data_IF_247777190363
#
_entry.id   IF_247777190363
#
_cell.length_a   1.000
_cell.length_b   1.000
_cell.length_c   1.000
_cell.angle_alpha   90.00
_cell.angle_beta   90.00
_cell.angle_gamma   90.00
#
_symmetry.space_group_name_H-M   'P 1'
#
loop_
_entity.id
_entity.type
_entity.pdbx_description
1 polymer ?
#
# COMPACT_ATOMS: atom_id res chain seq x y z
N UNK A 1 2.24 16.60 10.19
CA UNK A 1 1.80 15.40 9.16
C UNK A 1 1.54 14.43 9.57
N UNK A 2 2.32 13.87 10.66
CA UNK A 2 1.63 12.32 11.14
C UNK A 2 0.47 12.58 11.94
N UNK A 3 0.21 13.70 12.51
CA UNK A 3 -0.97 13.97 13.48
C UNK A 3 -2.47 14.74 12.50
N UNK A 4 -1.76 15.23 11.46
CA UNK A 4 -2.59 15.96 10.84
C UNK A 4 -3.51 14.76 9.44
N UNK A 5 -2.38 14.03 9.56
CA UNK A 5 -2.92 12.70 8.74
C UNK A 5 -4.33 11.84 9.67
N UNK A 6 -3.92 11.65 10.95
CA UNK A 6 -4.77 10.92 11.79
C UNK A 6 -6.52 11.87 11.85
N UNK A 7 -6.13 13.02 12.37
CA UNK A 7 -7.11 14.35 12.33
C UNK A 7 -7.92 13.56 10.69
N UNK A 8 -7.23 13.75 9.90
CA UNK A 8 -8.34 13.70 8.24
C UNK A 8 -8.93 12.20 8.27
N UNK A 9 -8.20 11.56 8.85
CA UNK A 9 -8.84 9.92 8.81
C UNK A 9 -10.29 9.99 10.43
N UNK A 10 -9.46 10.49 10.98
CA UNK A 10 -10.61 10.50 12.07
C UNK A 10 -12.06 11.37 12.01
N UNK A 11 -11.65 12.67 11.09
CA UNK A 11 -12.61 13.79 10.65
C UNK A 11 -13.29 12.48 9.59
N UNK A 12 -12.96 11.65 8.65
CA UNK A 12 -13.61 10.97 7.72
C UNK A 12 -14.74 9.73 8.38
N UNK A 13 -13.79 9.23 9.49
CA UNK A 13 -14.66 8.21 10.17
C UNK A 13 -15.96 9.01 10.94
N UNK A 14 -15.90 10.38 11.34
CA UNK A 14 -17.01 10.61 11.82
C UNK A 14 -18.00 11.23 11.13
N UNK A 15 -17.26 11.70 10.08
CA UNK A 15 -18.50 12.77 9.17
C UNK A 15 -18.74 12.48 7.75
N UNK A 16 -17.83 11.22 7.25
CA UNK A 16 -17.84 10.80 5.73
C UNK A 16 -17.82 11.72 4.92
N UNK A 17 -16.34 12.67 4.56
CA UNK A 17 -16.40 13.59 4.20
C UNK A 17 -16.13 13.14 2.53
N UNK A 18 -16.39 14.59 2.21
CA UNK A 18 -16.57 14.64 0.54
C UNK A 18 -15.09 14.04 0.03
N UNK A 19 -15.09 13.04 -1.14
CA UNK A 19 -13.76 12.34 -1.95
C UNK A 19 -12.87 13.65 -2.21
N UNK A 20 -13.48 14.69 -2.84
CA UNK A 20 -12.66 15.69 -2.97
C UNK A 20 -11.76 16.73 -2.58
N UNK A 21 -12.64 16.65 -1.77
CA UNK A 21 -11.99 17.28 -0.03
C UNK A 21 -10.59 16.48 0.68
N UNK A 22 -11.33 14.75 1.12
CA UNK A 22 -9.92 14.27 1.19
C UNK A 22 -8.79 14.37 0.63
N UNK A 23 -9.37 14.18 -0.80
CA UNK A 23 -7.93 14.10 -2.17
C UNK A 23 -7.41 15.27 -1.92
N UNK A 24 -7.86 16.46 -1.66
CA UNK A 24 -7.20 17.88 -1.55
C UNK A 24 -6.29 17.69 -0.10
N UNK A 25 -6.81 17.26 0.50
CA UNK A 25 -5.75 17.19 2.26
C UNK A 25 -4.52 15.88 1.85
N UNK A 26 -5.00 14.72 1.26
CA UNK A 26 -3.92 13.66 0.59
C UNK A 26 -3.00 14.60 -0.26
N UNK A 27 -3.54 15.56 -1.02
CA UNK A 27 -1.93 15.97 -2.25
C UNK A 27 -1.46 16.84 -1.35
N UNK A 28 -2.47 17.65 0.19
CA UNK A 28 -1.36 18.53 0.88
C UNK A 28 -0.04 17.93 1.34
N UNK A 29 -0.56 17.05 2.16
CA UNK A 29 0.32 15.69 2.77
C UNK A 29 1.08 15.16 1.99
N UNK A 30 0.92 14.93 1.39
CA UNK A 30 2.22 14.18 0.03
C UNK A 30 2.88 15.30 -0.15
N UNK A 31 2.47 16.37 -0.61
CA UNK A 31 2.97 17.98 -1.05
C UNK A 31 4.74 17.86 -0.08
N UNK A 32 3.59 18.08 1.42
CA UNK A 32 4.19 18.69 2.55
C UNK A 32 6.06 17.14 3.24
N UNK A 33 5.66 16.04 2.73
CA UNK A 33 6.41 15.17 2.18
C UNK A 33 7.33 15.01 1.01
N UNK A 34 7.26 15.61 0.29
CA UNK A 34 8.17 15.65 -0.80
C UNK A 34 8.98 16.69 -0.44
N UNK A 35 8.31 17.82 -0.01
CA UNK A 35 8.98 19.21 0.48
C UNK A 35 9.87 18.96 1.65
N UNK A 36 10.05 18.15 2.44
CA UNK A 36 10.76 17.64 4.01
C UNK A 36 11.64 17.14 3.39
N UNK A 37 11.72 16.17 2.56
CA UNK A 37 12.58 14.58 2.55
C UNK A 37 13.00 14.49 0.93
N UNK A 38 12.73 15.43 -0.40
CA UNK A 38 13.10 15.32 -1.51
C UNK A 38 13.49 16.93 -2.00
N UNK A 39 12.47 17.73 -1.45
CA UNK A 39 12.71 19.29 -2.00
C UNK A 39 11.93 19.22 -3.60
N UNK A 40 11.80 20.09 -4.16
CA UNK A 40 11.35 20.55 -5.13
C UNK A 40 12.07 21.65 -6.34
N UNK A 41 13.41 20.75 -6.33
CA UNK A 41 14.11 21.23 -7.16
C UNK A 41 14.17 20.47 -8.67
N UNK A 42 13.97 19.05 -8.35
CA UNK A 42 13.15 18.72 -9.95
C UNK A 42 11.49 18.62 -9.84
N UNK A 43 11.42 19.23 -10.34
CA UNK A 43 9.73 19.65 -10.50
C UNK A 43 8.97 17.97 -10.69
N UNK A 44 9.60 17.25 -12.30
CA UNK A 44 8.93 16.29 -12.74
C UNK A 44 9.36 15.22 -11.11
N UNK A 45 10.24 14.44 -11.12
CA UNK A 45 10.49 13.84 -9.63
C UNK A 45 9.28 14.11 -8.68
N UNK A 46 9.71 15.43 -8.34
CA UNK A 46 8.52 15.90 -7.19
C UNK A 46 7.02 15.43 -6.93
N UNK A 47 6.76 15.91 -8.72
CA UNK A 47 4.91 15.84 -9.13
C UNK A 47 4.94 14.40 -9.25
N UNK A 48 5.66 13.35 -9.50
CA UNK A 48 5.58 11.77 -9.61
C UNK A 48 5.41 11.36 -8.28
N UNK A 49 6.20 12.03 -6.98
CA UNK A 49 5.83 11.44 -6.21
C UNK A 49 4.82 12.00 -5.20
N UNK A 50 4.51 13.42 -5.48
CA UNK A 50 3.30 14.13 -5.29
C UNK A 50 1.84 12.52 -5.42
N UNK A 51 1.92 12.34 -6.49
CA UNK A 51 0.79 11.76 -7.02
C UNK A 51 0.83 10.16 -6.12
N UNK A 52 2.13 9.59 -6.51
CA UNK A 52 2.44 8.39 -5.71
C UNK A 52 2.15 8.20 -4.57
N UNK A 53 2.25 9.37 -3.55
CA UNK A 53 2.03 9.41 -2.14
C UNK A 53 0.69 9.48 -1.63
N UNK A 54 0.05 10.51 -2.73
CA UNK A 54 -1.94 10.49 -2.71
C UNK A 54 -2.12 9.28 -3.07
N UNK A 55 -1.76 8.46 -3.87
CA UNK A 55 -2.03 7.04 -4.46
C UNK A 55 -1.66 6.41 -3.84
N UNK A 56 -0.82 5.99 -2.76
CA UNK A 56 -0.76 5.10 -2.08
C UNK A 56 -1.14 5.22 -0.52
N UNK A 57 -1.51 6.51 0.19
CA UNK A 57 -2.71 6.43 0.99
C UNK A 57 -4.26 6.13 0.95
N UNK A 58 -4.22 6.33 -0.87
CA UNK A 58 -5.91 5.86 -0.75
C UNK A 58 -5.30 4.15 -1.08
N UNK A 59 -4.72 3.54 -1.83
CA UNK A 59 -4.41 1.93 -1.75
C UNK A 59 -4.17 1.65 -0.55
N UNK A 60 -3.54 2.26 0.62
CA UNK A 60 -3.35 1.30 2.11
C UNK A 60 -5.05 1.35 2.27
N UNK A 61 -5.80 2.67 2.11
CA UNK A 61 -7.09 2.93 3.00
C UNK A 61 -7.75 1.56 2.21
N UNK A 62 -7.92 1.13 0.91
CA UNK A 62 -8.68 0.51 -0.07
C UNK A 62 -8.43 -1.09 0.58
N UNK A 63 -7.30 -1.22 1.35
CA UNK A 63 -6.94 -2.68 1.30
C UNK A 63 -7.30 -2.96 2.80
N UNK A 64 -8.01 -2.05 3.92
CA UNK A 64 -8.29 -2.29 4.82
C UNK A 64 -9.94 -2.68 4.81
N UNK A 65 -9.76 -3.69 4.21
CA UNK A 65 -11.38 -3.89 4.28
C UNK A 65 -11.81 -5.47 5.18
N UNK A 66 -10.06 -6.47 5.40
CA UNK A 66 -11.16 -7.43 6.23
C UNK A 66 -9.22 -7.40 7.18
N UNK A 67 -9.42 -7.36 8.39
CA UNK A 67 -9.39 -8.22 9.76
C UNK A 67 -7.90 -8.48 9.53
N UNK A 68 -6.34 -7.70 9.86
CA UNK A 68 -5.29 -8.16 9.63
C UNK A 68 -4.50 -8.09 8.68
N UNK A 69 -5.03 -7.42 7.19
CA UNK A 69 -4.96 -7.17 6.35
C UNK A 69 -3.57 -6.20 5.58
N UNK A 70 -4.18 -5.12 6.52
CA UNK A 70 -3.77 -3.66 6.08
C UNK A 70 -2.20 -3.68 6.73
N UNK A 71 -2.49 -3.67 8.34
CA UNK A 71 -1.38 -3.81 8.78
C UNK A 71 -0.05 -4.98 8.46
N UNK A 72 -0.56 -6.16 8.32
CA UNK A 72 0.43 -6.97 7.90
C UNK A 72 0.88 -7.03 6.63
N UNK A 73 0.38 -6.06 5.34
CA UNK A 73 0.90 -5.64 3.98
C UNK A 73 1.75 -4.85 4.02
N UNK A 74 1.52 -3.57 5.11
CA UNK A 74 2.40 -2.54 5.52
C UNK A 74 3.76 -2.49 6.40
N UNK A 75 3.44 -3.63 7.41
CA UNK A 75 4.42 -4.24 7.75
C UNK A 75 5.57 -4.77 7.19
N UNK A 76 5.39 -5.94 6.20
CA UNK A 76 5.89 -6.14 5.54
C UNK A 76 7.03 -5.49 4.88
N UNK A 77 6.29 -4.28 3.65
CA UNK A 77 6.65 -3.41 3.37
C UNK A 77 7.76 -2.61 3.57
N UNK A 78 7.60 -2.20 5.02
CA UNK A 78 8.39 -1.62 6.00
C UNK A 78 9.75 -2.36 6.71
N UNK A 79 9.48 -3.10 6.73
CA UNK A 79 10.58 -4.28 6.48
C UNK A 79 11.50 -4.48 5.61
N UNK A 80 11.62 -4.56 4.49
CA UNK A 80 11.94 -4.53 3.47
C UNK A 80 12.47 -3.21 2.99
N UNK A 81 12.02 -1.80 3.29
CA UNK A 81 12.16 -0.45 3.36
C UNK A 81 13.70 -0.40 4.61
N UNK A 82 13.77 -1.21 5.61
CA UNK A 82 15.07 -1.25 6.43
C UNK A 82 16.10 -1.81 5.64
N UNK A 83 15.88 -3.10 5.23
CA UNK A 83 16.97 -3.71 4.37
C UNK A 83 17.42 -2.84 3.21
N UNK A 84 16.15 -1.75 2.80
CA UNK A 84 16.58 -0.77 1.39
C UNK A 84 17.93 0.44 2.21
N UNK A 85 17.56 0.63 3.08
CA UNK A 85 18.09 1.55 4.18
C UNK A 85 19.25 1.55 4.15
N UNK A 86 19.91 3.06 4.10
CA UNK A 86 21.20 3.43 4.54
C UNK A 86 21.68 4.00 5.42
N UNK A 87 20.91 4.79 6.08
CA UNK A 87 21.32 5.91 7.10
C UNK A 87 20.09 5.12 8.20
N UNK A 88 20.88 5.57 9.39
CA UNK A 88 20.22 5.50 10.76
C UNK A 88 19.03 5.96 10.88
N UNK A 89 18.23 6.96 10.20
CA UNK A 89 17.07 7.47 10.37
C UNK A 89 16.10 6.92 9.75
N UNK A 90 16.70 6.43 8.49
CA UNK A 90 15.76 5.94 7.34
C UNK A 90 15.39 4.32 7.91
N UNK A 91 16.04 3.98 8.88
CA UNK A 91 16.03 2.23 9.29
C UNK A 91 15.45 2.76 10.43
N UNK A 92 15.44 3.66 11.43
CA UNK A 92 14.98 3.40 12.54
C UNK A 92 13.58 4.29 12.46
N UNK A 93 12.92 5.25 11.35
CA UNK A 93 11.38 4.74 10.71
C UNK A 93 10.67 3.53 10.35
N UNK A 94 11.46 2.72 9.46
CA UNK A 94 11.25 1.17 9.13
C UNK A 94 11.05 0.48 10.54
N UNK A 95 12.00 0.32 10.97
CA UNK A 95 11.45 -0.54 12.51
C UNK A 95 10.45 0.22 13.00
N UNK A 96 10.55 1.73 13.15
CA UNK A 96 9.08 2.30 14.10
C UNK A 96 7.96 1.78 13.67
N UNK A 97 7.95 1.98 11.92
CA UNK A 97 6.74 1.73 11.52
C UNK A 97 6.44 0.13 11.76
N UNK A 98 7.53 -0.67 11.34
CA UNK A 98 7.24 -2.16 11.45
C UNK A 98 6.47 -2.58 13.12
N UNK A 99 6.85 -1.80 14.15
CA UNK A 99 6.64 -2.16 15.55
C UNK A 99 4.91 -1.66 15.56
N UNK A 100 4.94 -0.20 15.08
CA UNK A 100 3.54 -0.02 15.23
C UNK A 100 2.53 -1.08 14.30
N UNK A 101 2.77 -1.94 13.44
CA UNK A 101 2.00 -2.63 12.83
C UNK A 101 1.82 -3.76 13.66
N UNK A 102 3.23 -4.32 13.91
CA UNK A 102 3.03 -5.52 14.88
C UNK A 102 1.98 -5.39 16.20
N UNK A 103 2.49 -4.00 16.62
CA UNK A 103 1.81 -3.70 18.11
C UNK A 103 0.41 -3.85 17.41
N UNK A 104 -0.21 -3.42 16.22
CA UNK A 104 -1.75 -2.88 15.89
C UNK A 104 -2.67 -4.85 16.03
N UNK A 105 -1.40 -5.67 15.08
CA UNK A 105 -2.07 -6.65 14.75
C UNK A 105 -2.15 -7.47 15.61
N UNK A 106 -1.79 -7.69 17.14
CA UNK A 106 -2.22 -8.14 18.14
C UNK A 106 -3.60 -7.98 18.81
N UNK A 107 -3.97 -7.12 18.28
CA UNK A 107 -5.32 -7.00 18.68
C UNK A 107 -6.21 -6.84 16.92
N UNK A 108 -5.79 -6.53 15.90
CA UNK A 108 -6.44 -6.74 14.48
C UNK A 108 -6.66 -8.03 13.80
N UNK A 109 -5.51 -8.57 14.46
CA UNK A 109 -5.74 -10.03 13.70
C UNK A 109 -6.67 -10.89 13.75
N UNK A 110 -7.45 -11.59 13.20
CA UNK A 110 -8.66 -12.25 13.10
C UNK A 110 -8.79 -13.47 14.52
N UNK A 111 -9.68 -13.56 15.13
CA UNK A 111 -10.86 -12.43 15.16
C UNK A 111 -10.04 -11.28 15.91
N UNK A 112 -10.75 -10.12 14.75
CA UNK A 112 -10.42 -8.47 15.71
C UNK A 112 -10.44 -7.42 16.61
N UNK A 113 -10.43 -7.65 17.67
CA UNK A 113 -10.80 -6.64 18.82
C UNK A 113 -11.15 -5.21 18.54
N UNK A 114 -9.96 -4.33 17.39
CA UNK A 114 -9.69 -3.13 17.26
C UNK A 114 -9.72 -2.99 15.49
N UNK A 115 -10.94 -2.00 15.02
CA UNK A 115 -10.93 -2.22 13.82
C UNK A 115 -10.05 -0.53 13.59
N UNK A 116 -8.76 -0.74 12.25
CA UNK A 116 -8.61 -0.31 11.82
C UNK A 116 -8.97 1.93 11.62
N UNK A 117 -9.95 1.56 10.69
CA UNK A 117 -10.98 2.75 10.26
C UNK A 117 -10.07 3.73 9.41
N UNK A 118 -10.38 4.83 9.13
CA UNK A 118 -9.69 5.60 8.04
C UNK A 118 -8.75 6.72 8.95
N UNK A 119 -8.90 6.94 10.35
CA UNK A 119 -7.58 6.92 10.50
C UNK A 119 -5.98 6.08 10.92
N UNK A 120 -6.33 5.17 11.31
CA UNK A 120 -5.76 3.79 10.88
C UNK A 120 -4.89 3.64 9.69
N UNK A 121 -5.82 3.82 8.86
CA UNK A 121 -5.27 3.18 7.38
C UNK A 121 -4.44 4.41 6.31
N UNK A 122 -5.10 5.63 6.58
CA UNK A 122 -4.33 7.13 6.36
C UNK A 122 -2.93 7.22 7.11
N UNK A 123 -2.63 6.92 8.28
CA UNK A 123 -1.67 6.83 9.21
C UNK A 123 -0.27 5.83 8.48
N UNK A 124 -1.29 4.46 8.79
CA UNK A 124 -0.04 3.52 7.82
C UNK A 124 0.26 4.00 6.43
N UNK A 125 -0.33 4.57 5.75
CA UNK A 125 -0.31 5.26 4.27
C UNK A 125 0.51 5.90 4.31
N UNK A 126 0.89 6.71 5.16
CA UNK A 126 1.62 7.98 5.38
C UNK A 126 3.05 7.67 5.56
N UNK A 127 3.14 6.62 6.94
CA UNK A 127 4.35 5.95 7.63
C UNK A 127 4.69 5.23 6.10
N UNK A 128 4.16 4.37 5.31
CA UNK A 128 4.69 3.66 4.31
C UNK A 128 5.73 5.15 3.01
N UNK A 129 4.67 5.68 2.97
CA UNK A 129 4.65 7.29 2.02
C UNK A 129 6.35 7.69 2.70
N UNK A 130 6.50 8.16 3.88
CA UNK A 130 7.63 8.41 4.52
C UNK A 130 8.93 7.36 4.58
N UNK A 131 8.58 6.31 4.75
CA UNK A 131 10.00 5.09 4.36
C UNK A 131 10.31 5.26 3.06
N UNK A 132 9.70 5.25 2.34
CA UNK A 132 9.70 5.56 1.10
C UNK A 132 10.96 6.75 0.23
N UNK A 133 9.77 7.89 0.97
CA UNK A 133 10.71 9.33 0.83
C UNK A 133 12.03 9.21 1.73
N UNK A 134 12.11 8.58 2.43
CA UNK A 134 13.40 8.24 3.16
C UNK A 134 14.50 7.99 2.60
N UNK A 135 14.22 6.79 2.12
CA UNK A 135 15.24 5.73 1.17
C UNK A 135 15.80 6.47 -0.28
N UNK A 136 14.45 7.62 -1.01
CA UNK A 136 14.77 7.88 -2.01
C UNK A 136 14.69 9.63 -2.14
N UNK A 137 15.64 10.16 -1.24
CA UNK A 137 15.55 11.33 -0.47
C UNK A 137 15.76 12.34 -2.74
N UNK A 138 16.95 12.04 -3.14
CA UNK A 138 17.42 12.00 -4.27
C UNK A 138 17.61 11.20 -5.59
N UNK A 139 16.57 11.56 -6.64
CA UNK A 139 16.24 10.44 -7.76
C UNK A 139 17.74 9.75 -8.15
N UNK A 140 17.66 8.46 -7.74
CA UNK A 140 18.70 7.34 -8.63
C UNK A 140 17.75 6.51 -9.30
N UNK A 141 17.86 6.02 -9.96
CA UNK A 141 17.03 5.21 -10.74
C UNK A 141 16.99 3.74 -10.51
N UNK A 142 18.52 2.90 -9.34
CA UNK A 142 18.93 1.97 -8.93
C UNK A 142 18.00 2.15 -7.50
N UNK A 143 17.65 3.06 -7.14
CA UNK A 143 17.13 3.48 -5.40
C UNK A 143 15.65 3.13 -5.84
N UNK A 144 14.95 3.85 -6.36
CA UNK A 144 13.83 4.15 -6.50
C UNK A 144 12.73 3.07 -7.47
N UNK A 145 13.43 2.49 -8.43
CA UNK A 145 12.87 1.00 -8.69
C UNK A 145 12.68 0.50 -7.74
N UNK A 146 13.46 -0.32 -6.88
CA UNK A 146 13.15 -0.87 -5.69
C UNK A 146 12.83 -0.81 -4.62
N UNK A 147 12.20 0.69 -4.78
CA UNK A 147 11.05 1.65 -3.96
C UNK A 147 9.77 0.83 -4.30
N UNK A 148 9.96 1.33 -5.81
CA UNK A 148 8.11 1.50 -6.24
C UNK A 148 8.09 -0.45 -6.68
N UNK A 149 9.18 -1.46 -6.43
CA UNK A 149 8.74 -2.48 -6.43
C UNK A 149 7.91 -3.13 -4.66
N UNK A 150 9.18 -2.45 -3.96
CA UNK A 150 7.82 -3.08 -2.27
C UNK A 150 7.06 -2.42 -2.31
N UNK A 151 6.51 -1.13 -2.53
CA UNK A 151 4.92 -0.85 -2.73
C UNK A 151 4.10 -1.27 -3.69
N UNK A 152 4.21 -2.27 -4.63
CA UNK A 152 4.06 -2.17 -5.89
C UNK A 152 2.45 -3.25 -5.91
N UNK A 153 2.80 -3.32 -4.56
CA UNK A 153 0.90 -4.76 -4.21
C UNK A 153 0.37 -3.39 -4.30
N UNK A 154 0.30 -2.70 -3.29
CA UNK A 154 -0.94 -1.38 -3.40
C UNK A 154 -0.93 -0.84 -4.36
N UNK A 155 -0.36 -0.39 -5.34
CA UNK A 155 -0.55 -0.02 -6.51
C UNK A 155 -1.21 -0.63 -7.27
N UNK A 156 -1.05 -1.75 -7.71
CA UNK A 156 -1.30 -2.95 -8.15
C UNK A 156 -2.85 -3.14 -7.89
N UNK A 157 -3.28 -3.08 -6.41
CA UNK A 157 -4.86 -3.13 -6.05
C UNK A 157 -5.95 -2.19 -6.45
N UNK A 158 -5.12 -0.85 -6.53
CA UNK A 158 -5.43 -0.11 -6.66
C UNK A 158 -5.90 0.14 -8.12
N UNK A 159 -4.73 0.27 -8.91
CA UNK A 159 -4.67 -0.04 -10.47
C UNK A 159 -5.84 -0.68 -10.81
N UNK A 160 -6.12 -1.99 -10.62
CA UNK A 160 -6.84 -3.41 -10.77
C UNK A 160 -8.08 -2.76 -10.76
N UNK A 161 -8.26 -2.45 -9.72
CA UNK A 161 -9.91 -1.94 -8.59
C UNK A 161 -10.26 -0.79 -9.58
N UNK A 162 -9.36 0.21 -10.10
CA UNK A 162 -9.94 1.47 -10.88
C UNK A 162 -9.89 1.32 -12.41
N UNK A 163 -9.29 0.32 -12.28
CA UNK A 163 -9.78 -0.31 -14.11
C UNK A 163 -10.69 -1.21 -14.68
N UNK A 164 -11.24 -1.86 -13.35
CA UNK A 164 -12.47 -2.89 -13.56
C UNK A 164 -13.32 -1.71 -13.49
N UNK A 165 -13.39 -0.36 -12.83
CA UNK A 165 -15.03 0.11 -12.43
C UNK A 165 -15.00 0.81 -14.15
N UNK A 166 -13.94 1.21 -14.58
CA UNK A 166 -13.70 1.83 -16.09
C UNK A 166 -14.26 0.41 -17.06
N UNK A 167 -14.08 -0.71 -16.79
CA UNK A 167 -14.45 -1.30 -17.66
C UNK A 167 -16.01 -1.98 -17.51
N UNK A 168 -15.97 -1.83 -16.05
CA UNK A 168 -17.74 -1.75 -15.98
C UNK A 168 -18.65 -0.56 -15.97
N UNK A 169 -17.99 0.78 -16.69
CA UNK A 169 -19.19 2.07 -16.53
C UNK A 169 -18.94 2.63 -14.98
N UNK A 170 -18.66 2.00 -14.29
CA UNK A 170 -18.62 2.83 -12.84
C UNK A 170 -17.90 4.19 -12.76
N UNK A 171 -18.23 5.44 -11.46
CA UNK A 171 -17.40 6.10 -11.22
C UNK A 171 -15.74 5.55 -10.38
N UNK A 172 -15.08 5.69 -11.30
CA UNK A 172 -13.67 5.43 -10.27
C UNK A 172 -13.45 5.91 -8.90
N UNK A 173 -14.20 6.92 -8.56
CA UNK A 173 -14.52 7.03 -6.83
C UNK A 173 -15.12 6.54 -6.12
N UNK A 174 -16.13 6.03 -7.13
CA UNK A 174 -17.06 4.68 -6.08
C UNK A 174 -16.67 3.67 -5.41
N UNK A 175 -17.03 3.61 -4.26
CA UNK A 175 -16.34 2.17 -3.45
C UNK A 175 -16.83 0.89 -4.26
N UNK A 176 -15.23 -0.04 -4.12
CA UNK A 176 -15.23 -0.99 -4.69
C UNK A 176 -15.34 -2.38 -3.55
N UNK A 177 -16.00 -3.76 -4.16
CA UNK A 177 -15.56 -4.57 -2.77
C UNK A 177 -15.22 -6.27 -3.32
N UNK A 178 -14.22 -5.81 -4.63
CA UNK A 178 -13.42 -7.21 -5.29
C UNK A 178 -12.34 -6.99 -5.21
N UNK A 179 -11.39 -6.52 -4.45
CA UNK A 179 -10.46 -6.18 -3.99
C UNK A 179 -9.80 -7.51 -4.10
N UNK A 180 -8.39 -7.51 -3.69
CA UNK A 180 -7.30 -8.58 -4.12
C UNK A 180 -7.97 -10.00 -2.93
N UNK A 181 -8.18 -9.53 -1.69
CA UNK A 181 -8.04 -10.05 -0.49
C UNK A 181 -9.92 -10.62 -0.42
N UNK A 182 -10.95 -9.77 -1.50
CA UNK A 182 -12.16 -10.36 -1.28
C UNK A 182 -12.50 -11.38 -2.48
N UNK A 183 -11.59 -11.20 -3.85
CA UNK A 183 -11.59 -12.67 -4.09
C UNK A 183 -10.86 -13.64 -3.97
N UNK A 184 -9.71 -13.45 -2.79
CA UNK A 184 -9.06 -14.93 -1.71
C UNK A 184 -10.04 -15.29 -1.20
N UNK A 185 -11.14 -14.41 0.16
CA UNK A 185 -11.82 -14.65 0.74
C UNK A 185 -13.12 -15.79 0.05
N UNK A 186 -13.25 -15.42 -1.03
CA UNK A 186 -14.49 -16.11 -1.58
C UNK A 186 -13.64 -17.33 -1.95
N UNK A 187 -13.23 -18.00 -1.73
CA UNK A 187 -12.59 -18.63 -2.61
C UNK A 187 -12.26 -19.84 -1.43
N UNK A 188 -11.81 -19.07 0.08
CA UNK A 188 -11.66 -19.96 0.77
C UNK A 188 -12.67 -20.75 1.14
N UNK A 189 -12.85 -22.15 1.44
CA UNK A 189 -13.60 -22.93 2.19
C UNK A 189 -13.82 -22.64 3.79
N UNK A 190 -14.93 -22.99 4.72
CA UNK A 190 -14.70 -22.90 6.29
C UNK A 190 -15.37 -22.23 6.48
N UNK A 191 -15.28 -22.18 8.02
CA UNK A 191 -15.79 -21.15 8.54
C UNK A 191 -15.43 -19.64 8.49
N UNK A 192 -15.95 -18.65 9.05
CA UNK A 192 -15.71 -16.80 9.30
C UNK A 192 -14.44 -17.06 9.28
N UNK A 193 -14.06 -17.30 10.81
CA UNK A 193 -13.14 -17.22 11.75
C UNK A 193 -11.56 -17.76 10.92
N UNK A 194 -11.76 -18.93 10.19
CA UNK A 194 -10.72 -19.79 9.50
C UNK A 194 -10.74 -18.91 8.00
N UNK A 195 -11.64 -18.53 7.33
CA UNK A 195 -11.59 -17.95 6.23
C UNK A 195 -10.80 -16.54 6.12
N UNK A 196 -11.29 -15.81 7.71
CA UNK A 196 -10.41 -14.52 7.23
C UNK A 196 -8.94 -14.47 7.69
N UNK A 197 -8.50 -15.63 8.95
CA UNK A 197 -7.28 -16.08 9.00
C UNK A 197 -6.44 -16.40 8.02
N UNK A 198 -7.26 -16.85 7.04
CA UNK A 198 -6.18 -18.20 5.55
C UNK A 198 -6.32 -16.48 4.89
N UNK A 199 -7.15 -16.04 4.51
CA UNK A 199 -7.10 -14.68 3.78
C UNK A 199 -5.82 -13.24 3.96
N UNK A 200 -5.89 -13.37 5.46
CA UNK A 200 -4.66 -12.38 5.88
C UNK A 200 -2.89 -13.00 5.60
N UNK A 201 -3.32 -14.74 5.85
CA UNK A 201 -1.92 -15.17 5.83
C UNK A 201 -1.40 -15.16 4.09
N UNK A 202 -2.74 -15.55 3.32
CA UNK A 202 -2.43 -15.51 1.78
C UNK A 202 -2.29 -14.19 1.04
N UNK A 203 -2.54 -13.12 1.70
CA UNK A 203 -2.10 -11.88 1.47
C UNK A 203 -1.03 -11.75 1.89
N UNK A 204 -0.28 -12.35 2.37
CA UNK A 204 1.55 -11.19 3.17
C UNK A 204 1.91 -12.47 2.19
N UNK A 205 1.50 -13.89 1.66
CA UNK A 205 2.36 -14.63 1.01
C UNK A 205 2.15 -14.05 -0.52
N UNK A 206 1.04 -13.44 -0.89
CA UNK A 206 0.84 -12.97 -1.92
C UNK A 206 2.15 -11.04 -1.82
N UNK A 207 2.11 -10.65 -1.00
CA UNK A 207 2.50 -9.60 -1.22
C UNK A 207 4.59 -9.24 -0.70
N UNK A 208 4.83 -10.55 -0.29
CA UNK A 208 5.85 -11.11 -0.28
C UNK A 208 7.03 -10.84 -1.18
N UNK A 209 6.73 -11.23 -2.57
CA UNK A 209 7.55 -11.50 -3.72
C UNK A 209 7.68 -10.24 -4.19
N UNK A 210 7.00 -9.11 -3.91
CA UNK A 210 7.57 -7.66 -4.68
C UNK A 210 8.42 -7.25 -4.05
N UNK A 211 8.48 -6.67 -2.51
CA UNK A 211 9.51 -6.38 -1.46
C UNK A 211 10.78 -7.38 -1.81
N UNK A 212 10.55 -8.65 -1.77
CA UNK A 212 11.83 -9.56 -2.06
C UNK A 212 12.39 -9.10 -3.61
N UNK A 213 11.72 -8.93 -4.70
CA UNK A 213 12.44 -8.27 -5.95
C UNK A 213 12.67 -7.03 -5.71
N UNK A 214 12.35 -6.50 -4.93
CA UNK A 214 13.03 -4.84 -4.37
C UNK A 214 14.14 -4.96 -3.94
N UNK A 215 14.52 -5.90 -3.13
CA UNK A 215 15.94 -6.28 -2.49
C UNK A 215 16.28 -6.74 -3.32
N UNK A 216 16.50 -7.42 -4.08
CA UNK A 216 17.20 -8.06 -5.51
C UNK A 216 17.08 -7.06 -6.52
N UNK A 217 16.91 -5.89 -6.48
CA UNK A 217 16.71 -5.18 -7.68
C UNK A 217 17.92 -4.41 -7.60
N UNK A 218 18.25 -4.00 -6.15
CA UNK A 218 19.17 -2.83 -5.70
C UNK A 218 20.55 -3.47 -6.21
N UNK A 219 20.97 -4.63 -6.18
CA UNK A 219 22.13 -5.00 -6.59
C UNK A 219 22.96 -4.43 -7.70
N UNK A 220 22.20 -4.67 -8.84
CA UNK A 220 23.01 -4.07 -10.27
C UNK A 220 21.62 -3.95 -11.41
N UNK A 221 22.07 -3.32 -12.22
CA UNK A 221 21.17 -3.14 -13.38
C UNK A 221 20.74 -4.47 -13.84
N UNK A 222 21.39 -5.85 -13.77
CA UNK A 222 21.12 -7.03 -14.54
C UNK A 222 20.14 -7.61 -13.73
N UNK A 223 20.39 -7.09 -12.08
CA UNK A 223 19.01 -7.75 -11.42
C UNK A 223 17.98 -7.37 -10.91
N UNK A 224 18.25 -5.89 -11.52
CA UNK A 224 17.18 -4.93 -11.31
C UNK A 224 16.36 -5.27 -12.76
N UNK A 225 16.70 -5.19 -13.83
CA UNK A 225 15.95 -5.71 -15.05
C UNK A 225 15.14 -7.21 -14.54
N UNK A 226 15.83 -8.35 -14.00
CA UNK A 226 15.01 -9.49 -13.87
C UNK A 226 14.11 -9.22 -12.68
N UNK A 227 14.26 -8.52 -11.45
CA UNK A 227 13.84 -8.24 -10.79
C UNK A 227 12.37 -7.36 -11.11
N UNK A 228 12.15 -6.58 -12.48
CA UNK A 228 11.14 -6.10 -12.69
C UNK A 228 10.30 -6.91 -13.82
N UNK A 229 11.04 -7.95 -14.50
CA UNK A 229 10.00 -8.89 -15.57
C UNK A 229 9.85 -9.89 -15.00
N UNK A 230 10.20 -10.37 -13.70
CA UNK A 230 9.70 -11.12 -12.37
C UNK A 230 8.59 -10.64 -11.97
N UNK A 231 8.68 -8.82 -11.31
CA UNK A 231 7.26 -8.47 -10.92
C UNK A 231 6.53 -8.58 -12.04
N UNK A 232 6.31 -7.97 -13.33
CA UNK A 232 5.43 -8.00 -14.35
C UNK A 232 4.65 -9.41 -14.48
N UNK A 233 5.68 -10.32 -14.56
CA UNK A 233 5.15 -11.55 -14.76
C UNK A 233 4.51 -11.90 -13.37
N UNK A 234 4.69 -11.87 -12.55
CA UNK A 234 3.99 -12.04 -11.46
C UNK A 234 2.51 -12.04 -11.28
N UNK A 235 2.52 -10.42 -11.76
CA UNK A 235 1.27 -9.33 -11.66
C UNK A 235 0.64 -9.64 -12.56
N UNK A 236 0.98 -10.33 -14.04
CA UNK A 236 0.06 -11.10 -14.70
C UNK A 236 -0.67 -11.92 -14.30
N UNK A 237 0.10 -12.86 -13.59
CA UNK A 237 -0.36 -14.22 -13.24
C UNK A 237 -1.28 -14.14 -12.27
N UNK A 238 -1.25 -12.91 -11.02
CA UNK A 238 -1.93 -12.49 -9.85
C UNK A 238 -3.43 -12.47 -10.50
N UNK A 239 -3.52 -10.73 -11.35
CA UNK A 239 -4.35 -10.72 -11.85
C UNK A 239 -5.35 -11.74 -12.66
N UNK A 240 -4.92 -12.61 -13.40
CA UNK A 240 -5.48 -13.72 -14.35
C UNK A 240 -5.65 -14.99 -13.24
N UNK A 241 -5.11 -15.20 -12.21
CA UNK A 241 -5.22 -15.88 -10.99
C UNK A 241 -7.20 -15.87 -10.56
N UNK A 242 -6.60 -14.35 -10.12
CA UNK A 242 -8.14 -13.87 -9.32
C UNK A 242 -9.04 -13.23 -9.73
N UNK A 243 -8.41 -13.24 -11.43
CA UNK A 243 -9.40 -12.18 -12.44
C UNK A 243 -9.64 -11.24 -11.70
N UNK A 244 -8.85 -10.04 -11.78
CA UNK A 244 -8.77 -9.09 -11.05
C UNK A 244 -9.67 -7.95 -11.50
N UNK A 245 -9.52 -8.03 -13.00
CA UNK A 245 -9.68 -7.48 -13.67
C UNK A 245 -11.67 -6.96 -14.04
N UNK A 246 -12.05 -8.08 -13.36
CA UNK A 246 -13.72 -8.57 -13.72
C UNK A 246 -14.24 -8.61 -12.29
N UNK A 247 -15.29 -7.83 -12.31
CA UNK A 247 -16.23 -8.51 -11.24
C UNK A 247 -16.39 -9.70 -10.97
N UNK A 248 -16.56 -10.35 -9.73
CA UNK A 248 -16.85 -12.12 -9.11
C UNK A 248 -18.45 -11.63 -9.50
N UNK A 249 -19.08 -12.29 -10.68
CA UNK A 249 -20.51 -12.66 -10.53
C UNK A 249 -21.56 -13.09 -9.31
N UNK A 250 -21.45 -12.10 -8.33
CA UNK A 250 -22.61 -12.32 -7.29
C UNK A 250 -23.43 -11.04 -7.05
N UNK A 251 -23.90 -10.19 -7.64
CA UNK A 251 -25.14 -9.15 -7.30
C UNK A 251 -26.25 -10.57 -6.52
#
# INVERSE_FOLDING_TARGET
MVSLTVSLGLLDDIFRLNPFLRLSVEIVLSSAIVWRFVGFENPFYSFVLVVGFTGLLNAVNMIDGLDGICAGSVGIASLFFFFLSLDNFSKDLSLTTVAVCLGFLLYNFPPAKVFMGDAGSYLLGMLLSLNFAANNRVFQFERFLPSVLIVWFFALDLGASFLRRVKSGQSPFEGDRDHFYDKIFRRIKGDVLKRKRMTALLTYITVLPFPLLGILGKSNLTSLIIALVLALTYSILLVKTLNLFDYDERR
#
